data_IF_113435864578
#
_entry.id   IF_113435864578
#
_cell.length_a   1.000
_cell.length_b   1.000
_cell.length_c   1.000
_cell.angle_alpha   90.00
_cell.angle_beta   90.00
_cell.angle_gamma   90.00
#
_symmetry.space_group_name_H-M   'P 1'
#
loop_
_entity.id
_entity.type
_entity.pdbx_description
1 polymer ?
#
# COMPACT_ATOMS: atom_id res chain seq x y z
N UNK A 1 -71.84 -3.92 3.54
CA UNK A 1 -70.98 -3.81 4.42
C UNK A 1 -69.95 -4.52 3.64
N UNK A 2 -68.33 -3.77 3.09
CA UNK A 2 -67.78 -4.76 2.42
C UNK A 2 -67.12 -5.33 3.32
N UNK A 3 -66.41 -6.20 2.76
CA UNK A 3 -65.70 -7.62 3.15
C UNK A 3 -64.11 -7.21 2.49
N UNK A 4 -63.25 -6.38 3.61
CA UNK A 4 -61.99 -6.31 2.76
C UNK A 4 -61.09 -7.18 2.70
N UNK A 5 -60.23 -7.92 1.47
CA UNK A 5 -59.56 -8.77 1.86
C UNK A 5 -58.46 -8.33 2.29
N UNK A 6 -57.78 -9.71 2.94
CA UNK A 6 -56.33 -8.78 3.68
C UNK A 6 -55.26 -9.90 3.05
N UNK A 7 -54.60 -9.49 1.99
CA UNK A 7 -53.38 -9.62 1.27
C UNK A 7 -52.51 -9.66 2.09
N UNK A 8 -51.56 -11.32 2.17
CA UNK A 8 -50.67 -11.64 2.84
C UNK A 8 -49.43 -11.16 2.15
N UNK A 9 -48.07 -10.61 2.41
CA UNK A 9 -46.82 -10.33 1.98
C UNK A 9 -45.99 -10.61 3.05
N UNK A 10 -45.11 -12.26 2.17
CA UNK A 10 -43.97 -12.61 2.35
C UNK A 10 -43.17 -11.98 1.78
N UNK A 11 -42.12 -11.09 2.33
CA UNK A 11 -40.69 -10.91 1.54
C UNK A 11 -39.79 -11.42 2.44
N UNK A 12 -38.99 -12.61 2.31
CA UNK A 12 -37.63 -12.93 2.26
C UNK A 12 -36.37 -12.02 1.64
N UNK A 13 -35.98 -11.43 2.12
CA UNK A 13 -34.78 -11.18 1.83
C UNK A 13 -33.93 -11.12 3.17
N UNK A 14 -32.93 -12.09 2.51
CA UNK A 14 -31.77 -12.95 3.11
C UNK A 14 -31.03 -11.93 3.34
N UNK A 15 -30.90 -10.87 4.12
CA UNK A 15 -29.09 -9.84 4.25
C UNK A 15 -28.36 -10.39 4.44
N UNK A 16 -27.37 -10.80 3.90
CA UNK A 16 -26.30 -11.70 4.06
C UNK A 16 -25.49 -10.39 4.52
N UNK A 17 -24.91 -10.24 5.94
CA UNK A 17 -24.25 -9.31 6.42
C UNK A 17 -22.63 -9.13 5.59
N UNK A 18 -22.65 -8.02 4.57
CA UNK A 18 -21.17 -7.31 3.98
C UNK A 18 -20.71 -7.81 5.54
N UNK A 19 -19.65 -9.03 5.06
CA UNK A 19 -18.78 -8.51 6.59
C UNK A 19 -17.71 -6.80 6.16
N UNK A 20 -18.63 -6.07 7.34
CA UNK A 20 -17.85 -5.02 7.77
C UNK A 20 -17.25 -5.28 9.10
N UNK A 21 -16.35 -6.27 9.23
CA UNK A 21 -15.46 -6.72 10.80
C UNK A 21 -14.21 -6.05 10.39
N UNK A 22 -14.52 -4.27 11.47
CA UNK A 22 -13.69 -3.71 11.70
C UNK A 22 -13.09 -2.69 11.75
N UNK A 23 -14.49 -1.71 11.27
CA UNK A 23 -14.42 -0.73 11.66
C UNK A 23 -14.40 0.26 12.66
N UNK A 24 -14.42 -0.63 13.81
CA UNK A 24 -14.63 0.02 15.04
C UNK A 24 -12.99 0.54 15.80
N UNK A 25 -12.55 1.53 15.28
CA UNK A 25 -11.12 1.96 15.95
C UNK A 25 -10.56 2.71 14.98
N UNK A 26 -10.67 3.10 13.87
CA UNK A 26 -9.72 3.05 12.78
C UNK A 26 -9.80 5.05 12.79
N UNK A 27 -9.85 5.59 13.84
CA UNK A 27 -9.96 6.98 14.31
C UNK A 27 -8.67 8.24 14.27
N UNK A 28 -7.60 7.75 13.79
CA UNK A 28 -6.57 8.80 13.69
C UNK A 28 -5.25 7.64 13.02
N UNK A 29 -4.54 8.17 12.57
CA UNK A 29 -3.45 7.51 12.30
C UNK A 29 -2.52 7.84 13.20
N UNK A 30 -1.58 7.14 14.19
CA UNK A 30 -0.66 7.16 15.02
C UNK A 30 0.09 7.71 14.49
N UNK A 31 1.17 8.54 15.32
CA UNK A 31 2.56 9.58 14.97
C UNK A 31 3.93 8.37 14.72
N UNK A 32 3.70 7.29 15.05
CA UNK A 32 4.52 6.34 14.04
C UNK A 32 4.02 5.40 13.44
N UNK A 33 2.70 5.13 12.56
CA UNK A 33 2.26 4.42 12.06
C UNK A 33 3.09 4.51 10.43
N UNK A 34 2.60 3.15 9.98
CA UNK A 34 3.66 3.10 8.44
C UNK A 34 2.96 2.31 8.05
N UNK A 35 2.71 2.82 6.25
CA UNK A 35 2.61 2.66 5.17
C UNK A 35 3.68 1.71 4.23
N UNK A 36 3.44 0.83 4.03
CA UNK A 36 4.20 0.16 3.54
C UNK A 36 3.50 -0.34 1.84
N UNK A 37 4.46 0.60 0.60
CA UNK A 37 4.00 0.02 -0.80
C UNK A 37 4.19 -0.62 -1.66
N UNK A 38 3.62 -2.00 -2.00
CA UNK A 38 4.18 -3.17 -1.93
C UNK A 38 5.00 -3.65 -0.94
N UNK A 39 4.23 -4.61 -0.03
CA UNK A 39 4.81 -5.33 1.49
C UNK A 39 5.02 -7.06 0.66
N UNK A 40 5.94 -6.78 0.27
CA UNK A 40 7.06 -8.35 -0.84
C UNK A 40 7.96 -8.31 0.78
N UNK A 41 9.05 -9.35 0.33
CA UNK A 41 9.99 -9.69 1.25
C UNK A 41 10.54 -8.53 2.11
N UNK A 42 10.97 -7.66 1.07
CA UNK A 42 11.96 -6.22 1.92
C UNK A 42 10.75 -5.62 3.10
N UNK A 43 9.67 -5.68 2.44
CA UNK A 43 8.41 -4.81 3.29
C UNK A 43 8.26 -4.85 4.55
N UNK A 44 7.86 -6.55 4.05
CA UNK A 44 7.42 -7.37 5.33
C UNK A 44 8.59 -7.17 6.75
N UNK A 45 10.21 -7.65 6.28
CA UNK A 45 11.46 -7.22 7.10
C UNK A 45 11.36 -5.53 7.79
N UNK A 46 10.95 -4.64 6.79
CA UNK A 46 10.69 -3.37 7.50
C UNK A 46 9.55 -3.26 8.44
N UNK A 47 8.56 -4.20 8.10
CA UNK A 47 7.81 -4.08 8.78
C UNK A 47 7.77 -4.88 10.48
N UNK A 48 8.84 -5.67 10.69
CA UNK A 48 8.50 -6.46 11.84
C UNK A 48 10.28 -5.79 12.50
N UNK A 49 10.97 -4.86 11.83
CA UNK A 49 11.74 -4.05 12.27
C UNK A 49 11.28 -3.20 12.88
N UNK A 50 10.16 -2.10 12.46
CA UNK A 50 9.71 -1.33 12.48
C UNK A 50 8.28 -1.18 13.47
N UNK A 51 8.11 -2.44 14.13
CA UNK A 51 7.47 -2.43 15.08
C UNK A 51 7.97 -2.84 16.76
N UNK A 52 8.96 -3.48 16.21
CA UNK A 52 10.49 -3.64 17.17
C UNK A 52 10.92 -2.56 17.91
N UNK A 53 10.91 -1.33 16.89
CA UNK A 53 11.44 -0.12 17.44
C UNK A 53 10.59 1.46 17.78
N UNK A 54 9.06 1.07 17.45
CA UNK A 54 7.99 1.75 18.19
C UNK A 54 6.57 0.62 18.52
N UNK A 55 6.88 0.18 19.50
CA UNK A 55 5.83 -0.62 19.79
C UNK A 55 4.64 -0.06 19.99
N UNK A 56 3.37 -1.13 19.54
CA UNK A 56 2.09 -0.22 19.53
C UNK A 56 1.70 0.93 18.39
N UNK A 57 3.22 0.94 17.02
CA UNK A 57 2.23 1.14 15.94
C UNK A 57 1.75 0.48 15.20
N UNK A 58 0.54 0.93 13.77
CA UNK A 58 -0.46 0.35 13.44
C UNK A 58 0.37 0.35 11.68
N UNK A 59 0.51 -0.92 11.41
CA UNK A 59 1.65 -1.17 9.96
C UNK A 59 0.78 -1.38 9.19
N UNK A 60 0.56 -0.92 7.54
CA UNK A 60 -0.50 -1.15 6.67
C UNK A 60 0.14 -1.22 5.14
N UNK A 61 -0.45 -1.98 4.46
CA UNK A 61 0.55 -2.69 3.82
C UNK A 61 -0.77 -2.32 2.36
N UNK A 62 -0.11 -1.60 1.17
CA UNK A 62 -0.71 -1.21 0.42
C UNK A 62 -0.40 -2.27 -0.80
N UNK A 63 -1.53 -3.22 -1.79
CA UNK A 63 -0.89 -4.51 -2.69
C UNK A 63 -1.24 -4.08 -4.07
N UNK A 64 -1.17 -4.18 -5.14
CA UNK A 64 -1.62 -4.62 -6.17
C UNK A 64 -2.81 -5.47 -6.41
N UNK A 65 -2.24 -6.71 -5.84
CA UNK A 65 -3.36 -7.52 -5.95
C UNK A 65 -3.73 -8.56 -4.18
N UNK A 66 -5.13 -9.03 -3.87
CA UNK A 66 -5.29 -9.79 -3.07
C UNK A 66 -4.45 -10.81 -1.98
N UNK A 67 -3.39 -11.17 -2.85
CA UNK A 67 -3.55 -12.58 -3.22
C UNK A 67 -2.44 -13.23 -1.67
N UNK A 68 -1.70 -12.39 -1.72
CA UNK A 68 -0.83 -12.31 -0.10
C UNK A 68 -1.94 -11.26 1.31
N UNK A 69 -2.91 -10.90 1.10
CA UNK A 69 -3.66 -10.59 2.22
C UNK A 69 -3.47 -11.49 3.52
N UNK A 70 -4.00 -12.64 3.00
CA UNK A 70 -4.16 -13.45 4.57
C UNK A 70 -2.69 -13.44 5.32
N UNK A 71 -1.66 -13.43 4.73
CA UNK A 71 -0.12 -13.42 5.27
C UNK A 71 -0.04 -12.20 5.65
N UNK A 72 -0.46 -11.53 5.24
CA UNK A 72 0.04 -9.83 5.61
C UNK A 72 -0.63 -9.80 6.99
N UNK A 73 -2.13 -10.04 7.47
CA UNK A 73 -2.83 -10.19 8.29
C UNK A 73 -2.57 -11.25 9.54
N UNK A 74 -1.72 -12.38 9.27
CA UNK A 74 -0.78 -13.14 10.10
C UNK A 74 0.02 -12.35 10.88
N UNK A 75 0.95 -11.65 9.95
CA UNK A 75 1.64 -10.78 10.57
C UNK A 75 1.69 -9.63 11.04
N UNK A 76 0.52 -9.29 11.34
CA UNK A 76 -0.18 -8.07 11.83
C UNK A 76 -0.04 -6.36 11.11
N UNK A 77 -0.04 -6.68 9.95
CA UNK A 77 0.26 -5.83 9.03
C UNK A 77 -1.18 -5.96 8.26
N UNK A 78 -2.08 -4.50 8.12
CA UNK A 78 -3.35 -3.79 7.72
C UNK A 78 -3.25 -4.14 6.38
N UNK A 79 -3.74 -5.01 5.21
CA UNK A 79 -3.53 -5.03 3.77
C UNK A 79 -4.54 -4.35 3.55
N UNK A 80 -4.49 -3.32 2.05
CA UNK A 80 -5.52 -2.69 1.45
C UNK A 80 -5.16 -2.47 -0.23
N UNK A 81 -5.95 -2.97 -1.13
CA UNK A 81 -5.44 -2.79 -2.31
C UNK A 81 -5.10 -0.79 -3.12
N UNK A 82 -4.78 -0.84 -3.93
CA UNK A 82 -4.31 0.45 -4.57
C UNK A 82 -5.51 1.16 -4.76
N UNK A 83 -6.17 0.37 -5.28
CA UNK A 83 -7.53 0.99 -5.44
C UNK A 83 -8.43 1.58 -4.33
N UNK A 84 -7.78 0.85 -3.01
CA UNK A 84 -8.70 1.66 -2.00
C UNK A 84 -8.38 2.42 -1.63
N UNK A 85 -9.21 4.00 -2.09
CA UNK A 85 -8.98 5.09 -1.72
C UNK A 85 -8.29 5.38 -0.18
N UNK A 86 -7.69 5.71 0.50
CA UNK A 86 -6.94 6.31 2.58
C UNK A 86 -7.75 7.72 2.04
N UNK A 87 -8.37 7.29 2.95
CA UNK A 87 -9.11 8.78 3.51
C UNK A 87 -8.23 9.28 4.40
N UNK A 88 -7.22 9.15 4.87
CA UNK A 88 -6.13 9.35 5.87
C UNK A 88 -4.76 9.49 5.39
N UNK A 89 -3.80 10.08 5.76
CA UNK A 89 -2.38 10.27 5.26
C UNK A 89 -1.45 9.54 6.62
N UNK A 90 -0.11 9.07 6.10
CA UNK A 90 1.04 8.56 7.21
C UNK A 90 1.92 9.47 7.45
N UNK A 91 2.53 9.28 8.48
CA UNK A 91 3.65 9.98 8.62
C UNK A 91 4.96 9.34 8.29
N UNK A 92 4.86 7.99 8.11
CA UNK A 92 6.01 7.18 7.44
C UNK A 92 5.37 6.34 6.21
N UNK A 93 5.82 6.89 5.12
CA UNK A 93 5.69 6.25 3.90
C UNK A 93 6.79 5.50 3.10
N UNK A 94 6.75 4.37 2.98
CA UNK A 94 8.18 3.18 2.33
C UNK A 94 7.48 2.56 1.61
N UNK A 95 7.87 3.17 -0.16
CA UNK A 95 7.26 2.32 -1.29
C UNK A 95 8.59 1.09 -1.85
N UNK A 96 8.15 0.33 -2.17
CA UNK A 96 8.89 -1.10 -2.13
C UNK A 96 8.32 -1.81 -2.98
N UNK A 97 7.63 -1.30 -3.73
CA UNK A 97 6.70 -2.19 -5.02
C UNK A 97 7.53 -1.89 -6.14
N UNK A 98 7.55 -2.93 -6.88
CA UNK A 98 9.10 -3.54 -8.35
C UNK A 98 8.05 -2.61 -9.13
N UNK A 99 9.01 -2.65 -10.32
CA UNK A 99 7.78 -1.47 -11.23
C UNK A 99 7.63 -2.84 -12.39
N UNK A 100 7.71 -4.16 -11.94
CA UNK A 100 7.73 -5.36 -13.28
C UNK A 100 5.95 -5.41 -13.23
N UNK A 101 5.34 -4.28 -12.22
CA UNK A 101 3.59 -5.12 -11.59
C UNK A 101 2.83 -3.42 -12.66
N UNK A 102 3.78 -2.23 -13.17
CA UNK A 102 2.69 -1.26 -13.51
C UNK A 102 3.72 -0.88 -15.14
N UNK A 103 2.77 -0.05 -15.62
CA UNK A 103 3.22 0.73 -17.14
C UNK A 103 4.05 1.94 -16.13
N UNK A 104 3.20 2.68 -15.46
CA UNK A 104 3.03 4.32 -15.15
C UNK A 104 3.67 4.07 -13.44
N UNK A 105 5.07 3.37 -13.26
CA UNK A 105 5.70 3.27 -11.96
C UNK A 105 6.01 4.86 -11.66
N UNK A 106 6.67 5.97 -12.47
CA UNK A 106 6.71 6.95 -11.66
C UNK A 106 5.01 7.63 -11.11
N UNK A 107 4.17 7.20 -11.94
CA UNK A 107 2.42 7.47 -11.18
C UNK A 107 2.79 6.23 -9.91
N UNK A 108 3.18 5.62 -9.76
CA UNK A 108 2.54 4.48 -9.08
C UNK A 108 3.64 5.44 -7.22
N UNK A 109 4.61 5.61 -7.60
CA UNK A 109 5.71 6.52 -6.67
C UNK A 109 4.91 7.83 -6.35
N UNK A 110 4.18 8.68 -7.11
CA UNK A 110 3.80 10.15 -6.70
C UNK A 110 1.96 9.84 -6.15
N UNK A 111 1.92 8.94 -6.28
CA UNK A 111 0.35 8.04 -5.68
C UNK A 111 0.63 7.83 -4.29
N UNK A 112 1.99 7.01 -3.81
CA UNK A 112 1.92 6.91 -2.80
C UNK A 112 2.60 7.75 -2.03
N UNK A 113 3.23 8.82 -2.56
CA UNK A 113 3.59 10.31 -2.29
C UNK A 113 2.38 10.66 -1.46
N UNK A 114 1.00 10.80 -1.99
CA UNK A 114 0.77 11.87 -1.84
C UNK A 114 -0.70 11.08 -0.69
N UNK A 115 0.04 9.73 -0.04
CA UNK A 115 -0.40 9.27 1.09
C UNK A 115 0.69 9.50 2.43
N UNK A 116 1.45 10.79 1.92
CA UNK A 116 2.44 10.84 3.07
C UNK A 116 1.74 12.23 3.39
N UNK A 117 1.74 12.34 4.86
CA UNK A 117 1.26 13.59 5.57
C UNK A 117 1.83 14.80 5.63
N UNK A 118 3.51 14.48 5.31
CA UNK A 118 4.42 15.66 5.36
C UNK A 118 5.11 16.10 6.37
N UNK A 119 4.76 15.22 7.54
CA UNK A 119 5.66 14.49 8.78
C UNK A 119 6.18 13.30 8.54
N UNK A 120 7.43 13.11 9.03
CA UNK A 120 8.29 11.90 9.42
C UNK A 120 9.37 11.92 7.88
N UNK A 121 8.90 11.35 7.57
CA UNK A 121 9.50 10.60 6.13
C UNK A 121 8.64 10.07 4.92
N UNK A 122 8.99 10.49 3.23
CA UNK A 122 8.74 8.58 2.48
C UNK A 122 10.18 8.29 2.08
N UNK A 123 10.21 7.58 1.87
CA UNK A 123 11.58 7.04 1.37
C UNK A 123 10.91 5.72 0.32
N UNK A 124 11.64 5.88 -1.05
CA UNK A 124 11.99 5.22 -2.06
C UNK A 124 13.13 3.95 -2.26
N UNK A 125 12.54 2.23 -2.01
CA UNK A 125 13.64 2.20 -2.52
C UNK A 125 14.10 1.82 -3.75
N UNK A 126 15.20 2.17 -4.39
CA UNK A 126 15.66 2.15 -5.86
C UNK A 126 16.38 1.19 -6.15
N UNK A 127 16.90 0.96 -6.96
CA UNK A 127 17.81 -0.53 -7.66
C UNK A 127 19.03 0.35 -8.12
N UNK A 128 19.76 -0.23 -8.58
CA UNK A 128 21.61 0.03 -9.53
C UNK A 128 20.89 -0.43 -10.52
N UNK A 129 20.08 -0.64 -11.11
CA UNK A 129 20.04 -1.24 -12.54
C UNK A 129 19.63 0.33 -13.45
N UNK A 130 19.52 1.30 -12.72
CA UNK A 130 20.16 2.90 -13.52
C UNK A 130 21.64 3.12 -13.70
N UNK A 131 22.54 2.13 -13.15
CA UNK A 131 24.07 2.88 -13.81
C UNK A 131 23.84 2.14 -14.61
N UNK A 132 24.96 2.67 -16.06
CA UNK A 132 25.63 2.22 -17.05
C UNK A 132 26.66 1.41 -16.78
N UNK A 133 26.90 0.69 -16.02
CA UNK A 133 28.49 0.36 -15.81
C UNK A 133 28.68 -0.93 -15.73
N UNK A 134 29.28 -1.24 -16.83
CA UNK A 134 30.06 -3.34 -17.07
C UNK A 134 31.43 -3.22 -17.09
N UNK A 135 31.95 -1.96 -16.20
CA UNK A 135 33.37 -2.16 -16.63
C UNK A 135 33.89 -3.00 -15.03
N UNK A 136 32.70 -3.07 -14.17
CA UNK A 136 33.56 -3.41 -12.73
C UNK A 136 34.10 -2.66 -11.96
N UNK A 137 34.23 -1.03 -12.50
CA UNK A 137 34.14 -0.20 -11.51
C UNK A 137 33.66 -0.11 -10.28
N UNK A 138 33.91 0.66 -8.95
CA UNK A 138 33.36 1.09 -7.67
C UNK A 138 32.22 1.99 -8.52
N UNK A 139 30.78 1.64 -8.35
CA UNK A 139 29.69 2.43 -8.93
C UNK A 139 29.10 3.22 -7.47
N UNK A 140 28.77 4.77 -7.14
CA UNK A 140 28.72 5.47 -6.62
C UNK A 140 27.39 6.72 -6.75
N UNK A 141 26.81 7.21 -5.81
CA UNK A 141 25.87 8.12 -6.40
C UNK A 141 26.15 9.51 -7.11
N UNK A 142 27.56 9.60 -7.67
CA UNK A 142 28.04 10.54 -7.75
C UNK A 142 27.62 10.38 -9.39
N UNK A 143 28.12 8.66 -9.76
CA UNK A 143 27.99 8.85 -10.88
C UNK A 143 26.65 9.35 -12.11
N UNK A 144 26.89 9.43 -12.93
CA UNK A 144 26.03 9.66 -14.30
C UNK A 144 24.99 8.45 -14.23
N UNK A 145 23.45 8.87 -14.28
CA UNK A 145 22.97 8.24 -14.37
C UNK A 145 22.25 7.50 -16.20
N UNK A 146 21.48 6.67 -16.17
CA UNK A 146 21.32 6.03 -17.92
C UNK A 146 20.70 7.62 -17.88
N UNK A 147 20.49 8.63 -18.68
CA UNK A 147 19.61 9.37 -19.54
C UNK A 147 18.99 8.81 -20.91
N UNK A 148 18.20 7.77 -20.64
CA UNK A 148 17.41 7.27 -21.81
C UNK A 148 16.41 8.24 -22.08
N UNK A 149 16.06 9.16 -23.45
CA UNK A 149 15.22 9.91 -23.78
C UNK A 149 14.65 8.78 -25.12
N UNK A 150 13.78 7.72 -24.62
CA UNK A 150 12.69 6.64 -24.98
C UNK A 150 11.87 6.31 -24.68
N UNK A 151 10.67 6.56 -24.68
CA UNK A 151 8.81 5.75 -24.11
C UNK A 151 9.48 4.48 -23.55
N UNK A 152 9.14 4.20 -22.60
CA UNK A 152 8.87 2.33 -22.46
C UNK A 152 10.08 2.42 -21.28
N UNK A 153 9.85 2.83 -19.71
CA UNK A 153 10.28 2.03 -19.02
C UNK A 153 11.52 2.37 -18.01
N UNK A 154 11.69 2.70 -17.32
CA UNK A 154 12.38 3.19 -16.17
C UNK A 154 12.66 4.46 -16.14
N UNK A 155 11.90 5.52 -15.57
CA UNK A 155 12.44 6.49 -15.25
C UNK A 155 12.29 7.27 -13.91
N UNK A 156 13.23 7.95 -13.27
CA UNK A 156 13.24 8.45 -11.43
C UNK A 156 12.09 8.95 -11.27
#
# INVERSE_FOLDING_TARGET
MSANSLQVNASSAIDVPSEELGASSRGNIGSNDLLIVGPGVLGRLVAEKWREEYPGCQIYGQTVTTNHHDELIKMGIYPSSKQTKLTYKFPYVIFCAPPSQTEDYAGDIREAALNWNGEGSFLFTSSSAPYDCFDNGAINEVLNLIKHYSSNSFLF
#
